data_IF_116246859677
#
_entry.id   IF_116246859677
#
_cell.length_a   1.000
_cell.length_b   1.000
_cell.length_c   1.000
_cell.angle_alpha   90.00
_cell.angle_beta   90.00
_cell.angle_gamma   90.00
#
_symmetry.space_group_name_H-M   'P 1'
#
loop_
_entity.id
_entity.type
_entity.pdbx_description
1 polymer ?
#
# COMPACT_ATOMS: atom_id res chain seq x y z
N UNK A 1 48.51 19.94 -20.28
CA UNK A 1 47.46 20.42 -20.14
C UNK A 1 46.51 19.57 -20.72
N UNK A 2 45.91 18.66 -19.79
CA UNK A 2 44.83 17.52 -19.91
C UNK A 2 44.02 17.62 -19.14
N UNK A 3 42.83 18.32 -19.50
CA UNK A 3 41.42 17.90 -18.70
C UNK A 3 40.95 16.44 -18.51
N UNK A 4 41.04 16.41 -17.06
CA UNK A 4 40.83 14.48 -16.44
C UNK A 4 39.40 14.83 -16.50
N UNK A 5 38.88 13.43 -17.42
CA UNK A 5 37.56 12.95 -17.43
C UNK A 5 37.65 11.96 -16.75
N UNK A 6 36.64 12.95 -15.18
CA UNK A 6 36.21 12.28 -14.23
C UNK A 6 34.66 11.84 -14.40
N UNK A 7 34.55 10.69 -14.85
CA UNK A 7 32.78 9.65 -14.65
C UNK A 7 33.55 8.86 -14.65
N UNK A 8 33.28 8.17 -13.64
CA UNK A 8 33.13 6.92 -13.78
C UNK A 8 32.14 6.91 -11.83
N UNK A 9 30.78 7.27 -12.31
CA UNK A 9 29.91 7.19 -11.02
C UNK A 9 29.62 5.45 -11.02
N UNK A 10 30.42 4.84 -10.08
CA UNK A 10 30.30 3.46 -9.39
C UNK A 10 30.13 3.72 -7.93
N UNK A 11 28.91 3.86 -8.19
CA UNK A 11 28.03 3.71 -6.85
C UNK A 11 27.31 2.56 -6.68
N UNK A 12 28.64 1.43 -6.49
CA UNK A 12 27.96 0.25 -6.14
C UNK A 12 28.79 0.08 -4.43
N UNK A 13 26.99 0.64 -3.54
CA UNK A 13 26.86 0.02 -2.51
C UNK A 13 25.28 0.07 -2.75
N UNK A 14 24.69 -0.89 -3.14
CA UNK A 14 23.10 -1.44 -3.06
C UNK A 14 23.14 -1.85 -1.57
N UNK A 15 23.02 -1.32 -0.58
CA UNK A 15 22.97 -1.54 1.49
C UNK A 15 21.19 -1.46 1.02
N UNK A 16 20.85 -2.72 0.42
CA UNK A 16 19.29 -2.54 1.30
C UNK A 16 19.27 -2.54 2.52
N UNK A 17 19.20 -1.75 3.50
CA UNK A 17 18.46 -1.59 5.18
C UNK A 17 17.90 -1.00 4.74
N UNK A 18 16.84 -1.46 3.92
CA UNK A 18 15.07 -1.17 3.95
C UNK A 18 14.68 -1.61 5.93
N UNK A 19 15.14 -0.59 6.69
CA UNK A 19 14.59 -0.77 8.36
C UNK A 19 13.20 -0.70 8.13
N UNK A 20 12.76 -2.23 8.03
CA UNK A 20 10.99 -2.40 8.28
C UNK A 20 10.62 -1.61 9.90
N UNK A 21 10.81 -0.45 9.97
CA UNK A 21 9.86 0.54 10.53
C UNK A 21 8.65 0.33 10.23
N UNK A 22 8.00 -0.80 11.13
CA UNK A 22 6.24 -0.96 10.54
C UNK A 22 5.97 0.32 11.63
N UNK A 23 5.98 1.60 10.78
CA UNK A 23 4.65 2.50 10.58
C UNK A 23 3.93 1.73 10.22
N UNK A 24 3.25 0.82 11.41
CA UNK A 24 1.64 0.45 11.63
C UNK A 24 0.74 1.67 11.27
N UNK A 25 0.14 1.62 10.76
CA UNK A 25 -0.97 2.39 9.73
C UNK A 25 -1.43 3.21 10.42
N UNK A 26 -0.94 4.12 11.44
CA UNK A 26 -1.78 4.66 12.56
C UNK A 26 -2.64 4.09 13.24
N UNK A 27 -2.75 3.29 14.58
CA UNK A 27 -4.20 2.30 14.46
C UNK A 27 -5.58 3.63 14.40
N UNK A 28 -6.01 2.78 13.18
CA UNK A 28 -7.00 3.67 13.24
C UNK A 28 -8.51 3.41 14.44
N UNK A 29 -8.12 3.61 15.80
CA UNK A 29 -8.60 2.65 16.69
C UNK A 29 -8.32 3.78 17.99
N UNK A 30 -9.02 5.14 17.47
CA UNK A 30 -10.48 5.64 18.17
C UNK A 30 -10.86 7.01 17.70
N UNK A 31 -12.22 6.81 17.12
CA UNK A 31 -12.92 8.04 16.03
C UNK A 31 -12.43 9.56 16.74
N UNK A 32 -11.48 9.49 17.90
CA UNK A 32 -11.83 10.61 18.61
C UNK A 32 -9.96 11.17 19.06
N UNK A 33 -9.13 12.03 18.58
CA UNK A 33 -8.02 12.98 19.15
C UNK A 33 -8.35 13.08 20.80
N UNK A 34 -7.15 11.97 21.57
CA UNK A 34 -6.90 12.23 22.66
C UNK A 34 -6.38 13.79 23.21
N UNK A 35 -6.95 14.01 24.40
CA UNK A 35 -7.35 15.26 25.09
C UNK A 35 -5.60 15.70 25.46
N UNK A 36 -4.84 14.83 25.94
CA UNK A 36 -3.40 15.06 25.51
C UNK A 36 -2.95 15.54 24.26
N UNK A 37 -3.20 15.12 23.42
CA UNK A 37 -3.13 15.50 22.48
C UNK A 37 -2.72 16.93 21.82
N UNK A 38 -1.43 17.60 21.84
CA UNK A 38 -1.53 19.28 22.00
C UNK A 38 -2.36 19.81 20.42
N UNK A 39 -2.77 18.87 19.34
CA UNK A 39 -3.58 19.67 18.27
C UNK A 39 -5.23 19.63 18.65
N UNK A 40 -5.01 18.56 19.75
CA UNK A 40 -6.75 18.17 20.23
C UNK A 40 -7.01 20.10 20.67
N UNK A 41 -5.60 20.16 21.78
CA UNK A 41 -6.03 21.49 22.58
C UNK A 41 -5.99 22.71 21.88
N UNK A 42 -5.00 22.91 21.14
CA UNK A 42 -5.20 23.97 19.85
C UNK A 42 -6.43 24.22 19.47
N UNK A 43 -7.28 23.46 18.29
CA UNK A 43 -8.65 22.94 18.10
C UNK A 43 -9.56 23.64 19.11
N UNK A 44 -9.65 22.82 20.48
CA UNK A 44 -10.17 23.76 21.64
C UNK A 44 -9.99 24.91 21.65
N UNK A 45 -8.96 25.58 22.21
CA UNK A 45 -8.53 26.90 22.42
C UNK A 45 -9.08 27.65 20.94
N UNK A 46 -8.91 27.32 19.80
CA UNK A 46 -9.93 28.21 19.11
C UNK A 46 -11.04 28.03 18.56
N UNK A 47 -12.03 27.31 19.33
CA UNK A 47 -13.10 27.10 19.46
C UNK A 47 -13.80 26.47 18.25
N UNK A 48 -12.84 25.49 17.45
CA UNK A 48 -13.57 24.26 17.34
C UNK A 48 -13.86 23.10 18.76
N UNK A 49 -15.14 22.84 18.22
CA UNK A 49 -15.94 21.59 19.11
C UNK A 49 -16.11 20.10 18.45
N UNK A 50 -15.49 19.36 19.58
CA UNK A 50 -15.56 18.12 19.16
C UNK A 50 -16.89 17.64 18.44
N UNK A 51 -16.96 16.18 17.90
CA UNK A 51 -17.73 16.06 16.56
C UNK A 51 -17.86 17.07 16.19
N UNK A 52 -17.69 17.99 15.52
CA UNK A 52 -18.17 19.23 14.60
C UNK A 52 -17.01 19.31 12.89
N UNK A 53 -17.39 19.67 12.13
CA UNK A 53 -16.13 20.00 11.17
C UNK A 53 -15.85 20.98 11.08
N UNK A 54 -14.57 21.04 10.58
CA UNK A 54 -14.15 22.41 10.23
C UNK A 54 -14.67 23.48 9.39
N UNK A 55 -14.58 24.63 9.64
CA UNK A 55 -14.85 26.00 8.66
C UNK A 55 -16.08 26.83 9.27
N UNK A 56 -15.80 27.84 8.28
CA UNK A 56 -17.36 29.24 9.47
C UNK A 56 -18.56 27.95 9.63
N UNK A 57 -19.00 27.11 8.53
CA UNK A 57 -20.74 26.60 8.78
C UNK A 57 -19.98 24.66 8.93
N UNK A 58 -19.06 24.96 9.68
CA UNK A 58 -18.93 23.27 10.18
C UNK A 58 -18.70 22.14 8.89
N UNK A 59 -18.77 23.08 7.35
CA UNK A 59 -18.98 22.08 6.42
C UNK A 59 -17.42 20.48 6.26
N UNK A 60 -16.58 20.92 7.06
CA UNK A 60 -15.48 20.54 6.68
C UNK A 60 -15.63 18.80 7.06
N UNK A 61 -15.14 18.23 6.39
CA UNK A 61 -14.85 16.59 7.37
C UNK A 61 -14.74 15.95 7.74
N UNK A 62 -15.35 15.09 8.82
CA UNK A 62 -14.89 14.68 10.06
C UNK A 62 -13.99 13.64 9.95
N UNK A 63 -13.84 12.83 9.38
CA UNK A 63 -13.24 11.60 9.08
C UNK A 63 -11.70 11.86 7.82
N UNK A 64 -10.74 11.52 7.76
CA UNK A 64 -9.60 11.46 7.08
C UNK A 64 -9.86 11.14 5.70
N UNK A 65 -9.30 11.06 4.62
CA UNK A 65 -9.58 11.26 3.62
C UNK A 65 -8.96 9.16 3.48
N UNK A 66 -9.14 8.14 3.19
CA UNK A 66 -8.65 6.64 3.23
C UNK A 66 -7.48 7.43 1.80
N UNK A 67 -6.67 6.74 1.82
CA UNK A 67 -5.42 6.78 0.90
C UNK A 67 -5.07 5.08 0.36
N UNK A 68 -5.22 4.85 -0.93
CA UNK A 68 -4.50 3.49 -0.47
C UNK A 68 -2.86 3.57 -1.29
N UNK A 69 -2.68 2.45 -0.64
CA UNK A 69 -0.81 2.31 -0.47
C UNK A 69 -0.69 1.90 -2.09
N UNK A 70 0.04 2.26 -3.07
CA UNK A 70 0.51 1.99 -3.89
C UNK A 70 1.79 0.62 -3.91
N UNK A 71 1.66 -0.62 -3.97
CA UNK A 71 2.56 -1.42 -3.93
C UNK A 71 3.22 -1.50 -5.33
N UNK A 72 3.15 -0.99 -6.50
CA UNK A 72 3.69 -0.92 -7.53
C UNK A 72 4.29 -0.22 -7.81
N UNK A 73 5.67 -0.19 -8.65
CA UNK A 73 6.21 0.50 -9.18
C UNK A 73 6.65 1.17 -10.39
N UNK A 74 4.80 0.87 -10.99
CA UNK A 74 4.45 1.32 -12.37
C UNK A 74 3.98 2.83 -12.20
N UNK A 75 4.72 3.62 -13.67
CA UNK A 75 3.49 4.90 -14.16
C UNK A 75 2.41 4.92 -13.40
N UNK A 76 1.51 5.78 -12.88
CA UNK A 76 0.00 6.41 -13.33
C UNK A 76 -0.11 5.73 -14.68
N UNK A 77 -1.58 5.16 -15.04
CA UNK A 77 -1.94 5.01 -16.48
C UNK A 77 -1.31 4.01 -17.22
N UNK A 78 -0.46 3.28 -16.32
CA UNK A 78 -0.33 1.93 -17.03
C UNK A 78 -0.61 0.54 -16.97
N UNK A 79 -1.18 -0.18 -17.88
CA UNK A 79 -1.84 -0.92 -17.67
C UNK A 79 -1.79 -2.09 -16.42
N UNK A 80 -3.12 -2.01 -15.64
CA UNK A 80 -2.80 -3.32 -15.09
C UNK A 80 -2.60 -4.61 -15.65
N UNK A 81 -1.52 -5.26 -14.86
CA UNK A 81 -1.20 -6.91 -15.41
C UNK A 81 -2.46 -7.85 -14.98
N UNK A 82 -3.12 -8.25 -15.96
CA UNK A 82 -4.15 -9.12 -15.79
C UNK A 82 -3.45 -10.43 -14.95
N UNK A 83 -4.09 -10.61 -14.32
CA UNK A 83 -3.48 -12.05 -13.34
C UNK A 83 -3.55 -13.48 -13.76
N UNK A 84 -2.64 -13.88 -14.48
CA UNK A 84 -2.95 -15.23 -15.38
C UNK A 84 -3.69 -15.99 -14.07
N UNK A 85 -4.71 -16.31 -13.85
CA UNK A 85 -4.72 -17.75 -13.14
C UNK A 85 -4.47 -18.77 -13.79
N UNK A 86 -3.21 -18.85 -12.99
CA UNK A 86 -2.48 -20.13 -13.43
C UNK A 86 -3.56 -21.25 -12.96
N UNK A 87 -3.93 -23.06 -13.52
CA UNK A 87 -4.11 -23.45 -13.43
C UNK A 87 -6.55 -23.65 -13.34
N UNK A 88 -6.70 -23.65 -14.33
CA UNK A 88 -7.82 -24.40 -14.57
C UNK A 88 -7.58 -25.76 -14.73
N UNK A 89 -7.69 -26.26 -13.06
CA UNK A 89 -7.55 -27.97 -13.11
C UNK A 89 -8.26 -28.05 -13.86
N UNK A 90 -8.26 -28.89 -14.87
CA UNK A 90 -9.09 -29.82 -16.01
C UNK A 90 -9.41 -31.29 -15.20
N UNK A 91 -10.51 -31.14 -14.39
CA UNK A 91 -11.42 -32.09 -13.84
C UNK A 91 -11.66 -33.37 -14.96
N UNK A 92 -10.27 -33.98 -14.59
CA UNK A 92 -10.20 -35.58 -15.73
C UNK A 92 -11.58 -36.40 -14.75
N UNK A 93 -12.52 -36.62 -16.04
CA UNK A 93 -13.50 -37.53 -15.65
C UNK A 93 -13.04 -38.73 -15.30
N UNK A 94 -13.30 -39.32 -14.25
CA UNK A 94 -13.38 -40.43 -13.72
C UNK A 94 -13.17 -41.70 -14.92
N UNK A 95 -13.48 -41.86 -15.99
CA UNK A 95 -13.45 -42.73 -17.08
C UNK A 95 -12.29 -42.55 -18.17
N UNK A 96 -11.31 -41.49 -18.04
CA UNK A 96 -10.12 -41.44 -18.68
C UNK A 96 -9.09 -41.97 -17.60
N UNK A 97 -9.32 -42.27 -16.35
CA UNK A 97 -8.33 -42.85 -15.46
C UNK A 97 -8.15 -44.19 -15.70
N UNK A 98 -9.18 -45.06 -16.06
CA UNK A 98 -9.48 -46.68 -15.99
C UNK A 98 -8.78 -46.92 -17.62
N UNK A 99 -9.02 -45.95 -18.45
CA UNK A 99 -8.25 -46.28 -20.05
C UNK A 99 -6.82 -45.79 -19.77
N UNK A 100 -6.14 -45.32 -18.94
CA UNK A 100 -4.39 -45.39 -18.83
C UNK A 100 -4.33 -46.53 -18.52
N UNK A 101 -4.89 -47.24 -17.49
CA UNK A 101 -4.43 -47.94 -16.41
C UNK A 101 -4.10 -49.25 -16.90
N UNK A 102 -5.15 -49.75 -18.25
CA UNK A 102 -4.88 -50.84 -19.12
C UNK A 102 -3.96 -50.56 -20.41
N UNK A 103 -3.33 -49.40 -20.49
CA UNK A 103 -2.23 -49.62 -21.34
C UNK A 103 -0.94 -49.97 -20.70
N UNK A 104 -0.72 -49.89 -19.43
CA UNK A 104 0.19 -50.35 -18.67
C UNK A 104 0.20 -51.74 -17.83
N UNK A 105 -1.00 -52.54 -17.94
CA UNK A 105 -0.84 -53.67 -17.21
C UNK A 105 -0.89 -54.55 -18.77
#
# INVERSE_FOLDING_TARGET
MECGRDESWDNTRNSNNYNNSSHSPASSSSLALNSSNIGFQLLKKHGWKEGTGLGVSQQGRLEPVETYVKKNKRGLGAEKLKKKTLLSAKTSTPAEKERIVSYFL
#
